data_IF_110408571332
#
_entry.id   IF_110408571332
#
_cell.length_a   1.000
_cell.length_b   1.000
_cell.length_c   1.000
_cell.angle_alpha   90.00
_cell.angle_beta   90.00
_cell.angle_gamma   90.00
#
_symmetry.space_group_name_H-M   'P 1'
#
loop_
_entity.id
_entity.type
_entity.pdbx_description
1 polymer ?
#
# COMPACT_ATOMS: atom_id res chain seq x y z
N UNK A 1 11.44 -14.98 21.97
CA UNK A 1 9.96 -15.87 22.58
C UNK A 1 9.36 -16.27 21.46
N UNK A 2 9.51 -17.63 21.50
CA UNK A 2 9.38 -18.70 20.54
C UNK A 2 8.01 -19.02 20.63
N UNK A 3 7.60 -19.31 21.76
CA UNK A 3 6.21 -20.29 21.84
C UNK A 3 5.10 -19.43 21.36
N UNK A 4 4.81 -17.72 21.60
CA UNK A 4 4.21 -16.47 21.42
C UNK A 4 4.38 -16.55 19.91
N UNK A 5 5.31 -16.93 18.94
CA UNK A 5 5.48 -16.65 17.46
C UNK A 5 4.83 -17.96 17.19
N UNK A 6 4.93 -18.79 17.30
CA UNK A 6 4.50 -20.34 16.91
C UNK A 6 2.89 -19.82 16.70
N UNK A 7 2.38 -19.76 18.18
CA UNK A 7 0.53 -19.45 18.37
C UNK A 7 -0.23 -18.66 17.76
N UNK A 8 1.02 -17.14 17.15
CA UNK A 8 0.47 -16.37 16.29
C UNK A 8 1.06 -16.41 14.47
N UNK A 9 1.53 -17.64 14.31
CA UNK A 9 2.09 -18.04 13.08
C UNK A 9 0.71 -18.92 12.82
N UNK A 10 0.36 -19.65 13.66
CA UNK A 10 -0.46 -20.59 12.98
C UNK A 10 -2.37 -20.13 13.41
N UNK A 11 -2.49 -19.27 14.33
CA UNK A 11 -3.58 -18.41 14.33
C UNK A 11 -3.70 -17.29 13.06
N UNK A 12 -2.15 -16.64 12.72
CA UNK A 12 -2.76 -15.71 11.05
C UNK A 12 -2.36 -17.07 9.99
N UNK A 13 -1.95 -18.21 9.93
CA UNK A 13 -2.43 -19.39 8.80
C UNK A 13 -3.30 -19.38 9.15
N UNK A 14 -4.25 -19.65 9.95
CA UNK A 14 -5.54 -20.30 9.63
C UNK A 14 -6.33 -18.97 9.40
N UNK A 15 -6.67 -17.42 10.10
CA UNK A 15 -7.09 -16.60 9.43
C UNK A 15 -6.56 -16.19 8.03
N UNK A 16 -5.71 -16.36 7.48
CA UNK A 16 -5.11 -15.42 5.93
C UNK A 16 -4.87 -16.93 5.19
N UNK A 17 -6.03 -18.27 5.45
CA UNK A 17 -5.86 -19.42 4.93
C UNK A 17 -5.67 -19.28 3.28
N UNK A 18 -5.22 -20.28 2.55
CA UNK A 18 -5.21 -20.40 1.29
C UNK A 18 -5.06 -21.84 0.93
N UNK A 19 -6.01 -22.71 -0.60
CA UNK A 19 -6.01 -23.95 -0.57
C UNK A 19 -4.86 -23.63 -2.08
N UNK A 20 -3.76 -24.35 -1.68
CA UNK A 20 -2.73 -24.54 -2.69
C UNK A 20 -2.56 -25.95 -2.92
N UNK A 21 -3.06 -26.75 -2.83
CA UNK A 21 -2.97 -28.37 -3.21
C UNK A 21 -3.45 -28.19 -4.56
N UNK A 22 -2.75 -28.86 -5.75
CA UNK A 22 -2.90 -28.97 -7.22
C UNK A 22 -3.39 -28.29 -7.69
N UNK A 23 -3.49 -26.75 -7.40
CA UNK A 23 -4.10 -25.17 -8.43
C UNK A 23 -2.02 -25.18 -8.86
N UNK A 24 -2.60 -24.24 -9.60
CA UNK A 24 -1.08 -23.97 -10.83
C UNK A 24 -0.68 -22.44 -9.86
N UNK A 25 -1.01 -22.17 -8.62
CA UNK A 25 -0.52 -21.08 -7.67
C UNK A 25 0.37 -22.12 -6.87
N UNK A 26 0.71 -23.45 -6.35
CA UNK A 26 1.47 -24.16 -5.00
C UNK A 26 3.04 -23.65 -5.09
N UNK A 27 3.39 -22.94 -6.00
CA UNK A 27 4.91 -21.99 -5.87
C UNK A 27 5.09 -21.10 -5.22
N UNK A 28 4.03 -20.22 -5.00
CA UNK A 28 3.61 -19.46 -4.07
C UNK A 28 3.23 -19.35 -2.49
N UNK A 29 3.27 -20.77 -2.47
CA UNK A 29 2.84 -21.12 -1.04
C UNK A 29 3.82 -20.83 0.15
N UNK A 30 5.22 -21.17 -0.68
CA UNK A 30 6.19 -20.87 0.57
C UNK A 30 6.84 -19.37 1.39
N UNK A 31 6.34 -18.66 0.19
CA UNK A 31 6.28 -16.96 0.28
C UNK A 31 5.59 -16.66 1.63
N UNK A 32 4.34 -17.85 1.07
CA UNK A 32 3.18 -17.13 1.51
C UNK A 32 3.22 -16.98 3.01
N UNK A 33 3.50 -18.37 3.35
CA UNK A 33 3.87 -18.56 4.90
C UNK A 33 5.32 -18.57 5.55
N UNK A 34 6.58 -17.81 4.89
CA UNK A 34 7.28 -17.07 5.01
C UNK A 34 7.25 -15.55 5.62
N UNK A 35 6.06 -15.24 5.10
CA UNK A 35 5.47 -13.70 5.07
C UNK A 35 4.31 -13.82 6.51
N UNK A 36 3.42 -15.15 6.88
CA UNK A 36 3.08 -14.78 7.87
C UNK A 36 4.07 -14.99 8.72
N UNK A 37 5.12 -16.07 8.86
CA UNK A 37 6.18 -16.06 10.10
C UNK A 37 6.81 -14.75 10.60
N UNK A 38 7.42 -14.15 8.93
CA UNK A 38 8.17 -12.76 9.35
C UNK A 38 7.26 -11.77 10.13
N UNK A 39 5.93 -11.61 9.53
CA UNK A 39 5.17 -10.32 10.18
C UNK A 39 4.06 -10.85 11.29
N UNK A 40 4.27 -12.11 12.27
CA UNK A 40 3.08 -12.36 12.79
C UNK A 40 3.04 -11.90 14.32
N UNK A 41 3.92 -11.01 14.29
CA UNK A 41 3.91 -10.05 15.65
C UNK A 41 4.06 -8.60 14.86
N UNK A 42 3.74 -8.14 13.87
CA UNK A 42 3.53 -6.94 13.61
C UNK A 42 2.60 -6.72 13.99
N UNK A 43 1.75 -5.21 13.55
CA UNK A 43 0.59 -4.53 13.54
C UNK A 43 -0.38 -5.20 12.59
N UNK A 44 -1.62 -5.48 12.63
CA UNK A 44 -2.71 -5.98 11.53
C UNK A 44 -2.70 -5.65 10.38
N UNK A 45 -2.43 -3.73 10.36
CA UNK A 45 -2.21 -3.49 9.02
C UNK A 45 -0.99 -3.51 8.35
N UNK A 46 0.14 -4.21 8.85
CA UNK A 46 1.16 -4.14 8.40
C UNK A 46 0.95 -5.44 7.80
N UNK A 47 0.41 -6.65 8.02
CA UNK A 47 0.46 -8.12 8.39
C UNK A 47 -0.68 -8.03 7.02
N UNK A 48 -1.62 -7.47 7.18
CA UNK A 48 -2.90 -7.12 6.15
C UNK A 48 -1.82 -6.99 4.56
N UNK A 49 -1.24 -6.20 4.31
CA UNK A 49 -0.74 -5.57 3.46
C UNK A 49 -0.15 -6.47 2.63
N UNK A 50 0.70 -7.20 3.73
CA UNK A 50 1.55 -8.57 3.23
C UNK A 50 0.66 -9.83 2.94
N UNK A 51 0.19 -10.20 3.41
CA UNK A 51 -0.80 -10.99 3.02
C UNK A 51 -1.69 -11.20 1.60
N UNK A 52 -2.63 -9.47 1.74
CA UNK A 52 -3.27 -8.84 0.89
C UNK A 52 -2.31 -9.00 -0.75
N UNK A 53 -1.10 -8.72 -0.55
CA UNK A 53 0.06 -9.04 -2.03
C UNK A 53 0.47 -10.50 -1.86
N UNK A 54 0.01 -11.20 -1.49
CA UNK A 54 0.78 -12.96 -2.07
C UNK A 54 0.16 -13.02 -2.63
N UNK A 55 0.92 -13.92 -3.38
CA UNK A 55 0.33 -14.23 -4.88
C UNK A 55 -0.35 -15.75 -4.38
N UNK A 56 -0.23 -16.47 -3.59
CA UNK A 56 -0.36 -17.47 -3.37
C UNK A 56 -2.42 -17.07 -3.31
N UNK A 57 -2.61 -15.67 -2.38
CA UNK A 57 -3.85 -15.39 -2.35
C UNK A 57 -4.45 -14.96 -3.46
N UNK A 58 -3.63 -14.16 -3.91
CA UNK A 58 -4.19 -13.39 -5.28
C UNK A 58 -4.74 -14.54 -6.44
N UNK A 59 -3.85 -15.28 -6.36
CA UNK A 59 -4.30 -16.76 -7.28
C UNK A 59 -5.73 -17.00 -6.57
N UNK A 60 -5.40 -17.78 -5.42
CA UNK A 60 -6.80 -19.08 -4.74
C UNK A 60 -8.18 -18.36 -4.32
N UNK A 61 -7.94 -16.65 -4.55
CA UNK A 61 -9.55 -15.99 -4.60
C UNK A 61 -9.61 -14.99 -5.95
N UNK A 62 -8.97 -15.76 -7.20
CA UNK A 62 -9.59 -14.98 -8.25
C UNK A 62 -9.04 -13.63 -8.49
N UNK A 63 -7.92 -13.22 -7.86
CA UNK A 63 -7.86 -11.83 -8.50
C UNK A 63 -7.02 -11.25 -9.30
N UNK A 64 -6.37 -12.71 -9.69
CA UNK A 64 -5.70 -12.87 -11.08
C UNK A 64 -6.57 -12.79 -12.23
N UNK A 65 -7.50 -12.58 -12.19
CA UNK A 65 -8.97 -12.24 -12.84
C UNK A 65 -9.67 -11.03 -12.91
N UNK A 66 -9.46 -10.36 -11.73
CA UNK A 66 -9.93 -9.28 -11.51
C UNK A 66 -9.11 -8.46 -12.60
N UNK A 67 -9.49 -8.06 -13.89
CA UNK A 67 -8.99 -6.84 -14.71
C UNK A 67 -10.32 -5.86 -15.40
N UNK A 68 -9.81 -5.17 -15.80
CA UNK A 68 -10.51 -3.63 -16.50
C UNK A 68 -12.01 -4.39 -17.01
N UNK A 69 -11.83 -5.11 -18.16
CA UNK A 69 -12.63 -5.56 -18.87
C UNK A 69 -12.96 -6.94 -18.40
N UNK A 70 -12.81 -7.69 -17.40
CA UNK A 70 -13.65 -8.69 -16.56
C UNK A 70 -13.03 -8.53 -15.28
N UNK A 71 -14.37 -8.21 -14.39
CA UNK A 71 -14.08 -7.75 -13.06
C UNK A 71 -14.47 -9.21 -12.62
N UNK A 72 -13.83 -9.28 -11.37
CA UNK A 72 -14.20 -10.74 -10.39
C UNK A 72 -14.10 -10.18 -9.16
N UNK A 73 -15.18 -9.99 -8.19
CA UNK A 73 -15.39 -9.73 -7.13
C UNK A 73 -14.96 -10.60 -5.77
N UNK A 74 -14.55 -11.93 -5.99
CA UNK A 74 -14.01 -12.94 -5.07
C UNK A 74 -13.55 -12.56 -4.17
N UNK A 75 -12.01 -12.14 -4.73
CA UNK A 75 -11.08 -11.56 -3.47
C UNK A 75 -11.68 -9.93 -2.91
N UNK A 76 -11.98 -9.38 -3.46
CA UNK A 76 -12.62 -8.06 -2.62
C UNK A 76 -13.47 -8.61 -1.41
N UNK A 77 -14.53 -9.32 -1.89
CA UNK A 77 -15.84 -9.95 -1.20
C UNK A 77 -14.60 -10.49 -0.07
N UNK A 78 -13.80 -11.38 -0.21
CA UNK A 78 -13.64 -12.68 0.50
C UNK A 78 -12.54 -11.15 1.73
N UNK A 79 -12.28 -10.82 1.07
CA UNK A 79 -10.90 -9.83 1.91
C UNK A 79 -11.84 -8.80 2.88
N UNK A 80 -13.05 -8.36 2.49
CA UNK A 80 -14.10 -7.67 3.59
C UNK A 80 -14.51 -8.53 4.27
N UNK A 81 -15.17 -9.95 4.38
CA UNK A 81 -15.43 -10.62 4.96
C UNK A 81 -15.13 -11.46 5.70
N UNK A 82 -13.92 -12.33 5.24
CA UNK A 82 -13.53 -13.16 5.88
C UNK A 82 -12.16 -12.72 6.68
N UNK A 83 -11.36 -12.18 6.08
CA UNK A 83 -10.10 -11.33 6.57
C UNK A 83 -9.74 -9.89 7.19
N UNK A 84 -11.28 -9.45 7.33
CA UNK A 84 -10.89 -8.07 8.13
C UNK A 84 -12.46 -7.97 8.86
N UNK A 85 -13.46 -6.99 8.40
CA UNK A 85 -14.88 -6.86 9.02
C UNK A 85 -15.66 -8.13 9.39
N UNK A 86 -15.13 -9.24 9.12
CA UNK A 86 -16.71 -10.32 9.39
C UNK A 86 -17.90 -10.06 8.48
N UNK A 87 -18.49 -11.55 8.28
CA UNK A 87 -19.66 -11.34 7.83
C UNK A 87 -20.44 -10.50 8.08
N UNK A 88 -21.61 -9.95 7.38
CA UNK A 88 -22.36 -9.02 7.56
C UNK A 88 -22.36 -7.69 8.65
N UNK A 89 -20.95 -7.19 8.91
CA UNK A 89 -20.50 -6.30 9.69
C UNK A 89 -20.52 -4.67 8.97
N UNK A 90 -21.53 -4.20 8.21
CA UNK A 90 -21.35 -2.57 8.23
C UNK A 90 -20.82 -2.12 6.72
N UNK A 91 -20.72 -2.66 6.28
CA UNK A 91 -20.38 -2.98 4.57
C UNK A 91 -21.56 -3.25 3.51
N UNK A 92 -21.75 -2.76 2.40
CA UNK A 92 -22.49 -2.56 1.20
C UNK A 92 -21.77 -3.09 0.21
N UNK A 93 -22.85 -3.73 -0.27
CA UNK A 93 -22.54 -4.17 -2.28
C UNK A 93 -21.67 -3.28 -3.00
N UNK A 94 -22.01 -1.87 -2.56
CA UNK A 94 -21.30 -0.90 -3.52
C UNK A 94 -19.91 -1.29 -2.75
N UNK A 95 -19.15 -1.29 -1.61
CA UNK A 95 -17.85 -1.36 -1.33
C UNK A 95 -17.36 -2.67 -1.80
N UNK A 96 -17.69 -3.53 -1.62
CA UNK A 96 -17.45 -4.67 -2.23
C UNK A 96 -17.06 -4.87 -3.99
N UNK A 97 -17.80 -3.77 -4.76
CA UNK A 97 -17.52 -3.45 -5.80
C UNK A 97 -16.97 -2.20 -6.13
N UNK A 98 -16.90 -1.54 -5.24
CA UNK A 98 -15.34 -0.41 -4.93
C UNK A 98 -14.05 -1.27 -4.51
N UNK A 99 -14.00 -1.87 -3.65
CA UNK A 99 -12.89 -2.67 -3.70
C UNK A 99 -12.04 -3.56 -4.81
N UNK A 100 -13.32 -4.17 -5.29
CA UNK A 100 -13.12 -4.88 -6.35
C UNK A 100 -12.05 -3.96 -7.57
N UNK A 101 -12.97 -2.50 -7.88
CA UNK A 101 -12.16 -1.84 -8.79
C UNK A 101 -11.37 -1.49 -8.37
N UNK A 102 -10.96 -0.73 -7.02
CA UNK A 102 -9.31 -0.53 -6.32
C UNK A 102 -8.63 -1.37 -6.37
N UNK A 103 -9.06 -2.81 -6.04
CA UNK A 103 -7.80 -3.96 -6.49
C UNK A 103 -7.37 -4.35 -7.96
N UNK A 104 -8.18 -4.09 -8.92
CA UNK A 104 -7.85 -4.92 -10.19
C UNK A 104 -6.25 -4.05 -10.54
N UNK A 105 -5.97 -5.16 -11.71
CA UNK A 105 -4.84 -5.14 -11.95
C UNK A 105 -3.52 -5.43 -10.85
N UNK A 106 -3.81 -5.88 -9.87
CA UNK A 106 -2.75 -6.69 -8.28
C UNK A 106 -2.78 -7.57 -8.91
N UNK A 107 -1.85 -8.33 -9.29
CA UNK A 107 -1.71 -9.28 -9.91
C UNK A 107 -0.49 -9.75 -9.19
N UNK A 108 -0.31 -11.45 -10.38
CA UNK A 108 1.18 -11.40 -10.20
C UNK A 108 2.31 -11.33 -11.29
N UNK A 109 3.60 -11.69 -11.06
CA UNK A 109 4.26 -11.86 -12.21
C UNK A 109 4.15 -13.33 -13.34
N UNK A 110 3.53 -13.52 -14.20
CA UNK A 110 3.31 -14.95 -14.96
C UNK A 110 4.00 -14.95 -16.12
N UNK A 111 5.48 -14.17 -16.07
CA UNK A 111 6.82 -14.92 -17.16
C UNK A 111 7.16 -15.97 -15.91
N UNK A 112 7.15 -17.22 -16.32
CA UNK A 112 8.14 -18.29 -15.89
C UNK A 112 9.44 -18.52 -16.02
N UNK A 113 9.59 -17.60 -16.74
CA UNK A 113 11.82 -17.61 -17.00
C UNK A 113 11.86 -16.62 -15.89
N UNK A 114 11.32 -15.79 -14.89
CA UNK A 114 11.58 -14.50 -14.12
C UNK A 114 11.57 -14.94 -12.69
N UNK A 115 13.03 -14.76 -12.20
CA UNK A 115 13.20 -14.98 -10.65
C UNK A 115 11.81 -15.31 -9.86
N UNK A 116 10.92 -14.02 -10.37
CA UNK A 116 10.05 -13.23 -9.33
C UNK A 116 8.74 -13.95 -9.89
N UNK A 117 8.49 -14.95 -10.75
CA UNK A 117 7.15 -15.49 -10.76
C UNK A 117 6.15 -16.15 -9.91
N UNK A 118 4.67 -15.69 -10.55
CA UNK A 118 4.35 -15.38 -8.98
C UNK A 118 4.44 -14.55 -8.04
N UNK A 119 5.36 -13.93 -7.79
CA UNK A 119 5.52 -12.41 -7.10
C UNK A 119 4.36 -11.72 -7.29
N UNK A 120 4.13 -10.75 -6.21
CA UNK A 120 3.33 -9.34 -6.80
C UNK A 120 3.49 -8.75 -7.60
N UNK A 121 2.50 -8.18 -8.99
CA UNK A 121 2.86 -7.51 -9.93
C UNK A 121 1.77 -6.66 -10.29
N UNK A 122 2.11 -4.87 -10.12
CA UNK A 122 1.10 -4.52 -10.35
C UNK A 122 0.69 -3.79 -12.28
N UNK A 123 -0.23 -4.32 -12.37
CA UNK A 123 -0.68 -4.21 -13.99
C UNK A 123 -1.43 -2.98 -13.99
N UNK A 124 -0.54 -1.99 -14.71
CA UNK A 124 -1.84 -0.43 -14.72
C UNK A 124 -2.98 -0.78 -15.77
N UNK A 125 -2.66 -1.21 -16.34
CA UNK A 125 -3.26 -1.58 -18.36
C UNK A 125 -4.39 -2.13 -17.47
N UNK A 126 -4.29 -3.14 -16.56
CA UNK A 126 -5.59 -3.81 -16.10
C UNK A 126 -6.37 -3.58 -14.90
N UNK A 127 -6.14 -1.94 -14.76
CA UNK A 127 -6.26 -1.47 -13.47
C UNK A 127 -7.65 -1.10 -14.02
N UNK A 128 -9.12 -0.73 -13.22
CA UNK A 128 -10.23 0.18 -13.41
C UNK A 128 -10.09 1.79 -13.32
N UNK A 129 -9.28 1.79 -12.49
CA UNK A 129 -8.97 3.38 -11.97
C UNK A 129 -10.09 4.30 -11.66
N UNK A 130 -11.68 3.60 -11.61
CA UNK A 130 -12.18 4.81 -11.86
C UNK A 130 -12.86 5.68 -9.77
N UNK A 131 -12.27 4.90 -8.95
CA UNK A 131 -12.56 4.88 -7.59
C UNK A 131 -13.89 4.67 -7.16
N UNK A 132 -14.77 5.35 -6.65
CA UNK A 132 -15.96 4.75 -5.76
C UNK A 132 -16.15 5.56 -4.53
N UNK A 133 -17.17 5.79 -4.37
CA UNK A 133 -17.48 5.28 -2.31
C UNK A 133 -17.24 3.74 -2.05
N UNK A 134 -16.50 4.50 -0.98
CA UNK A 134 -16.18 2.65 0.06
C UNK A 134 -16.06 3.52 1.35
N UNK A 135 -16.74 2.69 2.84
CA UNK A 135 -16.62 2.78 3.79
C UNK A 135 -17.64 4.26 4.18
N UNK A 136 -18.76 4.54 3.27
CA UNK A 136 -18.84 6.02 3.47
C UNK A 136 -18.03 7.36 3.19
N UNK A 137 -16.62 7.22 2.62
CA UNK A 137 -15.80 7.94 2.13
C UNK A 137 -15.23 7.96 0.72
N UNK A 138 -15.78 9.01 -0.23
CA UNK A 138 -14.76 8.58 -1.70
C UNK A 138 -13.06 7.96 -1.63
N UNK A 139 -13.18 6.90 -2.50
CA UNK A 139 -11.73 7.11 -3.23
C UNK A 139 -11.59 7.43 -4.61
N UNK A 140 -10.53 8.73 -5.10
CA UNK A 140 -10.01 9.03 -6.07
C UNK A 140 -10.19 8.36 -7.28
N UNK A 141 -10.62 8.32 -8.35
CA UNK A 141 -10.21 8.19 -9.10
C UNK A 141 -8.77 7.69 -9.44
N UNK A 142 -8.02 7.32 -9.74
CA UNK A 142 -6.49 6.89 -10.46
C UNK A 142 -6.42 6.10 -10.90
N UNK A 143 -5.00 5.32 -11.67
CA UNK A 143 -4.60 4.60 -12.52
C UNK A 143 -3.57 4.19 -11.60
N UNK A 144 -2.90 4.11 -10.56
CA UNK A 144 -1.86 3.46 -9.41
C UNK A 144 -2.18 2.66 -8.70
N UNK A 145 -1.52 1.96 -7.86
CA UNK A 145 -1.91 0.98 -7.51
C UNK A 145 -2.59 1.34 -5.56
N UNK A 146 -2.47 2.57 -5.63
CA UNK A 146 -2.87 3.39 -4.42
C UNK A 146 -3.92 3.33 -4.16
N UNK A 147 -5.12 3.16 -4.83
CA UNK A 147 -6.67 2.88 -4.74
C UNK A 147 -6.50 1.64 -4.02
N UNK A 148 -5.55 0.82 -4.05
CA UNK A 148 -6.16 -1.00 -3.41
C UNK A 148 -5.32 -0.64 -2.19
N UNK A 149 -3.86 0.49 -2.11
CA UNK A 149 -3.47 0.54 -0.62
C UNK A 149 -4.31 1.30 0.09
N UNK A 150 -5.34 1.97 -0.47
CA UNK A 150 -6.28 2.92 0.08
C UNK A 150 -7.42 2.29 1.02
N UNK A 151 -7.38 1.07 0.48
CA UNK A 151 -8.84 0.45 0.69
C UNK A 151 -8.49 -0.63 1.69
N UNK A 152 -6.89 -1.12 1.64
CA UNK A 152 -6.81 -1.81 3.02
C UNK A 152 -6.34 -1.46 4.09
N UNK A 153 -5.81 0.40 3.87
CA UNK A 153 -6.02 0.99 5.00
C UNK A 153 -6.99 1.24 5.52
N UNK A 154 -8.32 1.38 5.03
CA UNK A 154 -9.18 1.70 5.65
C UNK A 154 -10.10 0.69 6.61
N UNK A 155 -10.19 -0.78 5.51
CA UNK A 155 -10.72 -1.66 6.26
C UNK A 155 -9.75 -2.17 7.52
N UNK A 156 -8.38 -2.22 7.39
CA UNK A 156 -7.52 -2.09 8.70
C UNK A 156 -7.73 -1.21 9.59
N UNK A 157 -8.37 -0.29 9.64
CA UNK A 157 -8.59 0.89 10.17
C UNK A 157 -10.34 1.00 11.01
N UNK A 158 -10.85 0.20 10.42
CA UNK A 158 -12.46 -0.28 10.36
C UNK A 158 -12.39 -0.50 11.99
N UNK A 159 -13.78 -0.29 12.69
CA UNK A 159 -14.21 -0.86 13.90
C UNK A 159 -14.52 -1.91 13.74
N UNK A 160 -15.48 -2.08 12.49
CA UNK A 160 -15.61 -3.81 12.60
C UNK A 160 -14.28 -4.73 12.51
N UNK A 161 -13.15 -4.51 12.15
CA UNK A 161 -12.00 -5.01 11.62
C UNK A 161 -11.29 -5.47 13.05
N UNK A 162 -11.40 -4.40 13.91
CA UNK A 162 -10.59 -4.19 15.12
C UNK A 162 -11.38 -5.38 16.10
N UNK A 163 -12.94 -5.23 16.07
CA UNK A 163 -13.81 -6.32 16.86
C UNK A 163 -13.94 -7.54 16.33
N UNK A 164 -13.63 -7.79 15.36
CA UNK A 164 -13.40 -9.17 14.49
C UNK A 164 -12.30 -9.46 14.62
N UNK A 165 -11.00 -8.99 14.39
CA UNK A 165 -9.84 -9.52 14.83
C UNK A 165 -9.42 -9.81 16.55
N UNK A 166 -9.85 -8.78 17.52
CA UNK A 166 -9.69 -9.09 18.96
C UNK A 166 -10.54 -9.87 19.16
N UNK A 167 -12.19 -10.58 18.76
CA UNK A 167 -12.86 -11.73 18.91
C UNK A 167 -12.10 -12.89 18.85
N UNK A 168 -11.35 -12.83 17.41
CA UNK A 168 -10.55 -14.29 17.17
C UNK A 168 -9.63 -14.15 18.49
N UNK A 169 -8.47 -13.55 18.40
CA UNK A 169 -7.64 -13.43 19.32
C UNK A 169 -8.16 -14.18 20.53
N UNK A 170 -8.94 -13.41 21.39
CA UNK A 170 -9.66 -13.23 22.82
C UNK A 170 -9.81 -14.57 22.47
N UNK A 171 -10.80 -15.02 21.40
CA UNK A 171 -10.94 -16.80 21.49
C UNK A 171 -10.05 -17.61 21.37
N UNK A 172 -8.61 -17.54 20.56
CA UNK A 172 -8.18 -18.32 20.37
C UNK A 172 -7.07 -18.17 21.85
N UNK A 173 -7.16 -17.24 22.60
CA UNK A 173 -5.69 -17.55 23.98
C UNK A 173 -6.98 -17.49 25.05
N UNK A 174 -8.24 -17.17 25.42
CA UNK A 174 -9.26 -16.99 26.32
C UNK A 174 -9.93 -18.07 26.72
N UNK A 175 -10.13 -18.72 25.12
CA UNK A 175 -11.51 -19.72 25.26
C UNK A 175 -12.78 -19.15 24.56
N UNK A 176 -13.81 -19.46 24.14
CA UNK A 176 -14.93 -19.69 23.49
C UNK A 176 -15.74 -18.88 24.49
N UNK A 177 -15.91 -18.86 25.73
CA UNK A 177 -16.62 -18.02 26.84
C UNK A 177 -15.92 -17.22 27.40
N UNK A 178 -15.35 -16.14 26.58
CA UNK A 178 -14.36 -14.96 26.63
C UNK A 178 -15.08 -13.87 26.84
N UNK A 179 -15.14 -13.16 28.25
CA UNK A 179 -16.07 -11.98 28.08
C UNK A 179 -16.13 -11.04 27.16
N UNK A 180 -17.40 -10.26 27.33
CA UNK A 180 -17.47 -9.16 26.40
C UNK A 180 -16.18 -7.83 26.42
N UNK A 181 -16.41 -7.69 28.28
CA UNK A 181 -15.04 -6.71 28.35
C UNK A 181 -13.53 -7.21 27.84
N UNK A 182 -12.97 -8.58 28.11
CA UNK A 182 -11.82 -8.68 27.50
C UNK A 182 -12.05 -8.41 26.12
N UNK A 183 -12.58 -8.89 25.18
CA UNK A 183 -12.59 -8.57 23.57
C UNK A 183 -12.52 -6.89 23.47
N UNK A 184 -13.21 -6.26 24.31
CA UNK A 184 -13.65 -4.75 24.20
C UNK A 184 -11.93 -4.30 24.61
N UNK A 185 -11.30 -4.54 25.70
CA UNK A 185 -10.05 -4.43 25.98
C UNK A 185 -9.11 -4.52 25.17
N UNK A 186 -9.19 -5.65 24.32
CA UNK A 186 -8.31 -5.65 22.82
C UNK A 186 -8.37 -4.79 21.84
N UNK A 187 -9.79 -4.88 21.20
CA UNK A 187 -9.89 -3.56 20.27
C UNK A 187 -9.58 -2.33 20.80
N UNK A 188 -10.05 -2.21 21.76
CA UNK A 188 -9.40 -0.51 22.06
C UNK A 188 -7.84 -0.43 21.93
N UNK A 189 -6.65 -1.51 22.39
CA UNK A 189 -5.77 -1.83 21.92
C UNK A 189 -5.14 -1.83 20.28
N UNK A 190 -5.86 -2.48 19.87
CA UNK A 190 -5.53 -2.27 18.53
C UNK A 190 -6.16 -0.93 17.80
N UNK A 191 -7.13 -0.10 18.30
CA UNK A 191 -7.57 1.18 17.72
C UNK A 191 -6.58 1.90 18.25
N UNK A 192 -5.85 1.89 19.38
CA UNK A 192 -5.01 2.85 19.81
C UNK A 192 -3.69 3.24 18.73
N UNK A 193 -3.19 1.64 18.36
CA UNK A 193 -1.84 1.10 17.60
C UNK A 193 -2.57 1.62 16.45
N UNK A 194 -3.12 1.12 15.42
CA UNK A 194 -3.76 2.20 14.26
C UNK A 194 -3.78 3.60 14.20
N UNK A 195 -4.23 4.43 15.39
CA UNK A 195 -3.79 5.53 15.16
C UNK A 195 -2.46 6.03 15.50
N UNK A 196 -1.89 5.77 16.13
CA UNK A 196 -0.27 6.08 15.92
C UNK A 196 0.63 5.78 14.61
N UNK A 197 0.31 4.84 13.73
CA UNK A 197 0.64 4.27 12.67
C UNK A 197 0.50 5.46 11.42
N UNK A 198 -1.10 6.16 11.22
CA UNK A 198 -1.48 6.85 10.91
C UNK A 198 -0.82 8.49 10.65
N UNK A 199 0.04 8.61 12.33
CA UNK A 199 1.07 10.14 12.08
C UNK A 199 2.12 9.67 11.55
N UNK A 200 2.50 8.75 10.96
CA UNK A 200 4.19 8.08 10.68
C UNK A 200 4.38 8.35 9.10
N UNK A 201 3.22 8.33 8.00
CA UNK A 201 2.98 8.44 6.87
C UNK A 201 3.03 9.54 6.15
N UNK A 202 3.71 10.35 6.22
CA UNK A 202 4.30 11.47 5.88
C UNK A 202 4.96 10.65 4.66
N UNK A 203 4.96 11.06 3.25
CA UNK A 203 5.78 10.55 2.24
C UNK A 203 7.67 11.15 2.45
N UNK A 204 8.15 10.49 2.44
CA UNK A 204 9.87 11.05 2.71
C UNK A 204 10.03 11.04 1.33
N UNK A 205 9.81 12.54 0.90
CA UNK A 205 10.55 13.20 -0.31
C UNK A 205 11.71 12.52 -0.73
N UNK A 206 12.12 11.29 -1.97
CA UNK A 206 13.49 11.42 -1.97
C UNK A 206 14.23 12.71 -2.30
N UNK A 207 14.74 13.50 -1.44
CA UNK A 207 15.53 14.59 -1.56
C UNK A 207 16.86 14.40 -2.30
N UNK A 208 17.03 14.62 -3.69
CA UNK A 208 17.80 14.41 -4.64
C UNK A 208 19.66 15.14 -3.97
N UNK A 209 20.03 13.95 -3.49
CA UNK A 209 21.63 14.34 -2.86
C UNK A 209 22.24 15.00 -4.25
N UNK A 210 22.33 16.10 -4.98
CA UNK A 210 23.45 16.57 -6.01
C UNK A 210 24.91 16.78 -4.58
N UNK A 211 25.63 15.34 -5.47
CA UNK A 211 26.72 15.69 -4.76
C UNK A 211 27.73 16.62 -5.51
N UNK A 212 28.03 17.64 -4.46
CA UNK A 212 28.88 18.84 -5.34
C UNK A 212 30.47 18.21 -4.90
N UNK A 213 31.33 17.96 -5.61
CA UNK A 213 32.72 17.38 -4.75
C UNK A 213 33.12 19.04 -4.58
N UNK A 214 34.16 18.66 -3.36
CA UNK A 214 34.66 19.76 -2.50
C UNK A 214 35.69 19.52 -3.27
N UNK A 215 36.33 20.75 -4.04
CA UNK A 215 37.66 21.19 -4.89
C UNK A 215 38.79 22.07 -3.80
N UNK A 216 39.77 21.63 -3.51
CA UNK A 216 40.53 21.92 -2.44
C UNK A 216 41.32 23.12 -2.33
N UNK A 217 41.32 24.63 -1.55
CA UNK A 217 42.04 25.38 -1.60
C UNK A 217 43.22 24.84 -1.10
N UNK A 218 43.91 25.80 -1.86
CA UNK A 218 45.52 26.53 -1.33
C UNK A 218 45.94 27.38 -1.55
N UNK A 219 46.31 28.43 -0.54
CA UNK A 219 46.46 29.65 -0.37
C UNK A 219 48.06 30.04 -1.28
N UNK A 220 48.06 31.57 -1.68
CA UNK A 220 49.44 32.10 -2.00
C UNK A 220 49.30 33.15 -3.28
N UNK A 221 49.77 34.53 -2.31
CA UNK A 221 49.63 36.09 -3.15
C UNK A 221 50.52 36.46 -4.09
N UNK A 222 50.70 37.50 -5.05
CA UNK A 222 51.52 38.97 -4.96
C UNK A 222 51.16 38.96 -6.42
N UNK A 223 50.85 40.54 -6.56
CA UNK A 223 51.26 41.86 -7.01
C UNK A 223 51.38 41.67 -8.99
N UNK A 224 50.97 42.45 -9.77
CA UNK A 224 51.14 44.15 -9.80
C UNK A 224 50.40 44.41 -11.10
N UNK A 225 49.70 45.48 -11.29
CA UNK A 225 50.30 46.30 -11.86
C UNK A 225 49.02 47.51 -12.72
N UNK A 226 48.72 48.68 -13.15
CA UNK A 226 48.72 49.68 -14.28
C UNK A 226 47.11 49.85 -15.08
N UNK A 227 46.58 50.61 -14.06
CA UNK A 227 46.29 51.81 -14.66
C UNK A 227 45.09 52.16 -16.27
N UNK A 228 44.36 53.30 -16.27
CA UNK A 228 42.88 53.39 -16.36
C UNK A 228 42.57 53.82 -17.52
N UNK A 229 41.04 54.49 -16.95
CA UNK A 229 40.46 55.66 -17.97
C UNK A 229 40.05 54.92 -19.51
N UNK A 230 38.34 55.32 -19.36
CA UNK A 230 37.50 56.36 -19.59
C UNK A 230 36.61 56.38 -19.24
N UNK A 231 35.79 57.21 -19.05
CA UNK A 231 34.09 57.75 -18.69
C UNK A 231 33.64 58.67 -20.56
N UNK A 232 32.07 58.19 -20.49
CA UNK A 232 30.79 58.97 -21.16
C UNK A 232 29.74 58.31 -21.35
N UNK A 233 28.85 58.19 -20.86
CA UNK A 233 27.74 59.43 -20.45
C UNK A 233 26.63 59.01 -21.91
N UNK A 234 25.71 58.23 -21.60
CA UNK A 234 23.83 58.46 -22.11
C UNK A 234 24.00 58.96 -23.10
N UNK A 235 22.78 58.03 -24.32
CA UNK A 235 21.27 59.13 -24.13
C UNK A 235 20.46 57.73 -24.38
N UNK A 236 18.84 57.21 -24.31
CA UNK A 236 17.93 57.42 -24.88
C UNK A 236 17.10 58.37 -25.44
N UNK A 237 16.11 58.18 -26.27
CA UNK A 237 15.11 57.26 -26.45
C UNK A 237 14.28 57.20 -27.66
N UNK A 238 13.39 56.00 -27.68
CA UNK A 238 12.04 55.59 -28.26
C UNK A 238 11.79 56.55 -29.31
N UNK A 239 10.88 55.96 -30.65
CA UNK A 239 10.62 55.38 -31.32
C UNK A 239 9.52 55.02 -32.41
N UNK A 240 9.56 54.72 -33.12
CA UNK A 240 9.11 54.54 -34.92
C UNK A 240 8.38 53.04 -35.52
N UNK A 241 7.33 53.80 -35.99
CA UNK A 241 6.20 53.38 -36.74
C UNK A 241 5.80 52.54 -37.94
N UNK A 242 5.20 51.40 -37.72
CA UNK A 242 4.66 50.93 -38.88
C UNK A 242 4.22 51.04 -40.54
N UNK A 243 3.49 50.19 -40.77
CA UNK A 243 3.20 49.43 -42.48
C UNK A 243 3.75 48.70 -42.89
N UNK A 244 3.57 47.90 -43.76
CA UNK A 244 2.10 47.37 -44.10
C UNK A 244 2.53 46.72 -45.68
N UNK A 245 1.84 46.09 -46.39
CA UNK A 245 1.24 45.38 -47.33
C UNK A 245 2.48 43.81 -47.92
N UNK A 246 1.88 43.09 -47.95
CA UNK A 246 1.09 42.52 -49.30
C UNK A 246 0.04 41.27 -49.00
#
# INVERSE_FOLDING_TARGET
NRQLLEMMVEFWSDHFNVYAWGEQWYETFPRHIYNIRKYALSTFPTLLMQMAQSGAMLGYLDNVENRRNAGNENYARELLELHTMGADEGYTETDVETARRCLSGWNVNMDENDEDWGQFKYYKDWHVGSGGSFLGTPIAPSYEMDQGVEVLTRLAAHPATARHIATKLCKRFLGDSVSEGAILNVERAYLRRGATSRRCSAPCSARTLSRSTPGRSTSGPSSTSSAPCERRTRRSPTPGRSAGAS
#
